data_IF_950731770611
#
_entry.id   IF_950731770611
#
_cell.length_a   1.000
_cell.length_b   1.000
_cell.length_c   1.000
_cell.angle_alpha   90.00
_cell.angle_beta   90.00
_cell.angle_gamma   90.00
#
_symmetry.space_group_name_H-M   'P 1'
#
loop_
_entity.id
_entity.type
_entity.pdbx_description
1 polymer ?
#
# COMPACT_ATOMS: atom_id res chain seq x y z
N UNK A 1 24.04 -12.68 -3.94
CA UNK A 1 23.13 -11.31 -3.36
C UNK A 1 22.32 -11.13 -4.56
N UNK A 2 20.54 -10.75 -4.24
CA UNK A 2 19.79 -10.76 -5.33
C UNK A 2 19.91 -9.25 -5.30
N UNK A 3 20.52 -9.20 -6.93
CA UNK A 3 20.62 -8.38 -7.78
C UNK A 3 19.56 -7.21 -8.06
N UNK A 4 18.42 -7.91 -7.91
CA UNK A 4 16.98 -7.18 -8.28
C UNK A 4 16.61 -6.07 -7.19
N UNK A 5 17.12 -5.85 -5.91
CA UNK A 5 16.99 -4.73 -5.27
C UNK A 5 17.93 -3.63 -4.92
N UNK A 6 17.37 -2.63 -5.39
CA UNK A 6 18.17 -1.16 -5.26
C UNK A 6 19.11 -1.02 -3.97
N UNK A 7 18.73 -1.75 -2.71
CA UNK A 7 19.42 -1.27 -1.70
C UNK A 7 20.06 -2.90 -0.91
N UNK A 8 21.39 -2.64 -0.73
CA UNK A 8 21.99 -3.86 -0.95
C UNK A 8 21.66 -4.36 0.77
N UNK A 9 20.71 -4.03 1.80
CA UNK A 9 20.42 -4.39 2.75
C UNK A 9 19.09 -5.45 2.93
N UNK A 10 18.22 -5.17 1.66
CA UNK A 10 17.22 -5.94 1.72
C UNK A 10 17.76 -7.51 0.94
N UNK A 11 17.09 -8.36 2.28
CA UNK A 11 16.95 -10.23 2.35
C UNK A 11 15.85 -10.90 1.93
N UNK A 12 15.72 -11.83 1.40
CA UNK A 12 14.21 -12.13 1.14
C UNK A 12 14.00 -12.24 0.04
N UNK A 13 12.99 -13.03 -0.64
CA UNK A 13 11.45 -12.71 -2.07
C UNK A 13 11.00 -13.35 -1.60
N UNK A 14 9.63 -13.10 -2.21
CA UNK A 14 8.38 -13.81 -2.44
C UNK A 14 7.48 -13.61 -3.88
N UNK A 15 6.98 -14.66 -4.90
CA UNK A 15 6.11 -14.32 -5.66
C UNK A 15 5.03 -13.67 -5.50
N UNK A 16 5.04 -12.23 -6.46
CA UNK A 16 3.88 -11.54 -6.62
C UNK A 16 3.62 -11.66 -8.05
N UNK A 17 1.65 -11.27 -8.42
CA UNK A 17 1.35 -11.18 -10.03
C UNK A 17 0.88 -9.34 -9.85
N UNK A 18 1.26 -8.61 -11.15
CA UNK A 18 0.83 -7.52 -11.23
C UNK A 18 -0.65 -7.32 -11.55
N UNK A 19 -1.66 -6.84 -10.75
CA UNK A 19 -2.91 -6.92 -11.59
C UNK A 19 -3.07 -5.34 -12.14
N UNK A 20 -2.39 -4.25 -11.66
CA UNK A 20 -2.91 -3.04 -12.16
C UNK A 20 -1.26 -2.52 -12.16
N UNK A 21 -0.75 -1.90 -13.69
CA UNK A 21 0.04 -1.45 -13.76
C UNK A 21 -0.33 -0.04 -14.38
N UNK A 22 -0.56 1.20 -13.70
CA UNK A 22 -0.74 2.44 -13.82
C UNK A 22 -0.31 3.66 -12.95
N UNK A 23 0.15 4.47 -13.30
CA UNK A 23 -0.05 5.89 -12.60
C UNK A 23 -1.46 6.27 -12.10
N UNK A 24 -1.44 6.45 -10.52
CA UNK A 24 -2.93 6.94 -10.31
C UNK A 24 -2.44 8.61 -9.39
N UNK A 25 -2.95 9.38 -9.70
CA UNK A 25 -2.56 10.73 -9.03
C UNK A 25 -2.86 10.25 -7.25
N UNK A 26 -2.30 10.80 -6.55
CA UNK A 26 -3.05 11.22 -5.22
C UNK A 26 -4.58 11.76 -4.50
N UNK A 27 -4.34 12.88 -5.49
CA UNK A 27 -6.13 13.84 -5.69
C UNK A 27 -7.17 12.42 -5.73
N UNK A 28 -6.71 11.20 -6.53
CA UNK A 28 -7.92 10.50 -6.79
C UNK A 28 -8.48 9.70 -5.44
N UNK A 29 -7.06 9.43 -4.48
CA UNK A 29 -7.53 8.25 -3.38
C UNK A 29 -7.51 9.64 -2.09
N UNK A 30 -7.20 10.56 -1.98
CA UNK A 30 -7.05 11.37 -0.61
C UNK A 30 -8.29 11.43 0.12
N UNK A 31 -9.13 11.42 -0.46
CA UNK A 31 -10.48 11.18 0.30
C UNK A 31 -10.56 9.91 0.97
N UNK A 32 -10.05 8.90 0.44
CA UNK A 32 -10.76 7.91 1.38
C UNK A 32 -9.03 7.48 2.52
N UNK A 33 -9.85 7.72 3.34
CA UNK A 33 -9.45 7.82 5.07
C UNK A 33 -9.36 6.36 5.84
N UNK A 34 -8.29 6.25 6.55
CA UNK A 34 -7.98 4.93 7.03
C UNK A 34 -8.28 4.88 8.93
N UNK A 35 -9.29 4.25 9.26
CA UNK A 35 -9.75 4.42 11.21
C UNK A 35 -8.57 3.76 11.94
N UNK A 36 -7.65 2.99 10.92
CA UNK A 36 -5.95 2.31 11.59
C UNK A 36 -5.32 3.00 11.57
N UNK A 37 -5.60 4.26 11.01
CA UNK A 37 -4.31 5.71 11.14
C UNK A 37 -4.74 6.79 11.29
N UNK A 38 -5.75 6.92 12.59
CA UNK A 38 -5.92 8.22 12.96
C UNK A 38 -6.83 9.46 12.13
N UNK A 39 -7.40 8.10 11.12
CA UNK A 39 -8.10 8.85 10.11
C UNK A 39 -7.06 9.77 8.85
N UNK A 40 -6.60 9.56 9.21
CA UNK A 40 -5.76 9.98 8.18
C UNK A 40 -6.03 9.70 6.58
N UNK A 41 -5.55 10.36 5.63
CA UNK A 41 -5.75 9.99 4.21
C UNK A 41 -4.68 8.30 3.89
N UNK A 42 -5.55 7.36 3.17
CA UNK A 42 -4.28 6.23 2.79
C UNK A 42 -3.45 6.72 1.73
N UNK A 43 -3.39 8.04 1.17
CA UNK A 43 -2.25 8.63 0.48
C UNK A 43 -0.84 9.06 1.10
N UNK A 44 -0.75 8.69 2.72
CA UNK A 44 -0.57 9.31 3.73
C UNK A 44 0.67 8.12 4.30
N UNK A 45 0.16 7.63 4.12
CA UNK A 45 0.41 5.95 4.69
C UNK A 45 2.08 5.35 4.66
N UNK A 46 2.81 4.94 5.54
CA UNK A 46 4.28 4.40 5.15
C UNK A 46 4.13 3.00 4.53
N UNK A 47 5.63 2.02 3.92
CA UNK A 47 5.23 1.06 3.77
C UNK A 47 4.92 0.38 4.49
N UNK A 48 4.37 -1.04 3.82
CA UNK A 48 3.38 -2.43 4.51
C UNK A 48 2.27 -1.61 5.46
N UNK A 49 2.05 -0.83 5.78
CA UNK A 49 0.55 -0.55 6.90
C UNK A 49 -0.44 -0.86 6.02
N UNK A 50 -1.60 -1.52 6.69
CA UNK A 50 -2.18 -2.54 6.45
C UNK A 50 -3.70 -1.48 6.20
N UNK A 51 -4.01 -1.17 5.23
CA UNK A 51 -5.50 -0.46 4.40
C UNK A 51 -6.56 -1.35 4.99
N UNK A 52 -7.46 -1.48 6.39
CA UNK A 52 -8.08 -2.34 6.61
C UNK A 52 -9.70 -1.44 6.35
N UNK A 53 -10.18 -2.26 5.89
CA UNK A 53 -11.53 -1.79 5.25
C UNK A 53 -12.50 -2.21 6.53
N UNK A 54 -12.29 -0.62 6.44
CA UNK A 54 -14.46 0.11 7.17
C UNK A 54 -15.55 -1.30 7.16
N UNK A 55 -15.11 -2.35 8.03
CA UNK A 55 -16.33 -3.59 8.37
C UNK A 55 -17.65 -2.94 7.97
N UNK A 56 -17.99 -2.74 6.67
CA UNK A 56 -19.92 -2.48 6.05
C UNK A 56 -19.69 -2.77 4.35
N UNK A 57 -18.86 -3.09 3.97
CA UNK A 57 -19.04 -4.37 2.20
C UNK A 57 -18.92 -5.53 2.50
N UNK A 58 -19.40 -5.85 3.29
CA UNK A 58 -19.75 -7.47 3.83
C UNK A 58 -20.60 -7.61 4.99
N UNK A 59 -21.35 -6.94 5.46
CA UNK A 59 -22.99 -6.93 6.29
C UNK A 59 -23.95 -7.15 4.99
#
# INVERSE_FOLDING_TARGET
>A
MAECWQQDNWVGCFPVKCHIVKDIPNSSLRHITLENNENKPVTNSRDTHEARESSGFLS
#
